data_IF_846864000149
#
_entry.id   IF_846864000149
#
_cell.length_a   1.000
_cell.length_b   1.000
_cell.length_c   1.000
_cell.angle_alpha   90.00
_cell.angle_beta   90.00
_cell.angle_gamma   90.00
#
_symmetry.space_group_name_H-M   'P 1'
#
loop_
_entity.id
_entity.type
_entity.pdbx_description
1 polymer ?
#
# COMPACT_ATOMS: atom_id res chain seq x y z
N UNK A 1 9.73 -48.40 -39.58
CA UNK A 1 9.21 -47.50 -39.95
C UNK A 1 8.38 -47.69 -38.74
N UNK A 2 8.15 -46.63 -38.08
CA UNK A 2 7.45 -46.36 -36.80
C UNK A 2 7.09 -44.78 -36.82
N UNK A 3 5.75 -45.06 -37.06
CA UNK A 3 5.11 -43.63 -36.92
C UNK A 3 4.50 -43.61 -35.36
N UNK A 4 5.26 -42.79 -35.07
CA UNK A 4 4.43 -42.53 -33.26
C UNK A 4 3.93 -40.85 -33.50
N UNK A 5 2.49 -41.86 -33.40
CA UNK A 5 1.16 -40.87 -33.02
C UNK A 5 1.61 -39.58 -31.76
N UNK A 6 1.51 -38.49 -32.28
CA UNK A 6 1.13 -37.41 -31.50
C UNK A 6 0.30 -36.68 -31.03
N UNK A 7 -0.54 -36.82 -30.24
CA UNK A 7 -1.92 -36.02 -30.33
C UNK A 7 -1.58 -34.41 -29.53
N UNK A 8 -1.67 -34.20 -29.94
CA UNK A 8 -2.21 -32.84 -30.19
C UNK A 8 -3.19 -32.24 -29.07
N UNK A 9 -2.59 -32.41 -27.47
CA UNK A 9 -4.14 -31.69 -26.60
C UNK A 9 -4.58 -29.61 -27.10
N UNK A 10 -5.08 -29.88 -27.47
CA UNK A 10 -5.49 -28.57 -27.31
C UNK A 10 -5.83 -27.76 -25.98
N UNK A 11 -5.22 -27.17 -25.13
CA UNK A 11 -5.22 -25.81 -24.34
C UNK A 11 -6.20 -24.82 -24.27
N UNK A 12 -7.72 -25.12 -24.44
CA UNK A 12 -8.35 -23.18 -24.69
C UNK A 12 -8.36 -22.88 -22.74
N UNK A 13 -7.32 -21.38 -23.65
CA UNK A 13 -7.06 -20.63 -22.28
C UNK A 13 -8.40 -19.56 -22.13
N UNK A 14 -9.26 -20.02 -21.45
CA UNK A 14 -10.31 -19.30 -21.44
C UNK A 14 -9.97 -18.58 -19.81
N UNK A 15 -9.51 -17.24 -20.26
CA UNK A 15 -9.16 -16.04 -19.23
C UNK A 15 -10.02 -15.07 -18.61
N UNK A 16 -11.08 -16.06 -18.00
CA UNK A 16 -11.56 -14.87 -17.01
C UNK A 16 -11.39 -14.26 -15.96
N UNK A 17 -10.53 -12.68 -16.07
CA UNK A 17 -10.31 -11.98 -14.63
C UNK A 17 -11.07 -10.91 -14.57
N UNK A 18 -11.70 -11.32 -13.53
CA UNK A 18 -12.07 -9.99 -13.00
C UNK A 18 -12.78 -8.85 -13.60
N UNK A 19 -13.74 -8.41 -13.22
CA UNK A 19 -14.81 -7.27 -13.52
C UNK A 19 -13.79 -5.73 -12.80
N UNK A 20 -14.14 -4.63 -13.56
CA UNK A 20 -13.21 -3.50 -12.98
C UNK A 20 -14.12 -2.92 -11.89
N UNK A 21 -13.69 -3.23 -10.68
CA UNK A 21 -13.56 -1.84 -9.87
C UNK A 21 -13.10 -1.01 -9.51
N UNK A 22 -13.57 0.68 -9.69
CA UNK A 22 -13.23 1.85 -9.70
C UNK A 22 -12.12 1.76 -8.21
N UNK A 23 -10.56 2.07 -8.31
CA UNK A 23 -10.01 2.61 -7.09
C UNK A 23 -8.95 1.54 -6.66
N UNK A 24 -8.63 0.94 -6.96
CA UNK A 24 -6.97 0.86 -6.71
C UNK A 24 -6.12 1.37 -7.56
N UNK A 25 -5.85 2.52 -6.64
CA UNK A 25 -4.29 3.26 -7.41
C UNK A 25 -3.47 2.53 -7.00
N UNK A 26 -2.34 2.45 -8.04
CA UNK A 26 -1.01 2.04 -7.95
C UNK A 26 -0.50 0.98 -7.54
N UNK A 27 -0.51 -0.14 -7.72
CA UNK A 27 0.67 -1.00 -7.64
C UNK A 27 1.47 -1.27 -9.22
N UNK A 28 1.94 0.20 -9.76
CA UNK A 28 3.10 0.16 -10.49
C UNK A 28 3.59 1.20 -10.23
N UNK A 29 5.20 0.66 -10.41
CA UNK A 29 6.92 1.16 -10.07
C UNK A 29 7.17 0.97 -8.38
N UNK A 30 7.82 -0.45 -8.70
CA UNK A 30 8.71 -0.74 -7.48
C UNK A 30 10.01 0.66 -7.73
N UNK A 31 10.12 1.37 -6.98
CA UNK A 31 11.84 2.06 -7.05
C UNK A 31 11.45 3.69 -7.38
N UNK A 32 10.24 4.41 -7.33
CA UNK A 32 9.68 5.45 -6.80
C UNK A 32 10.02 5.38 -5.40
N UNK A 33 11.15 6.28 -4.85
CA UNK A 33 11.30 6.33 -3.34
C UNK A 33 10.10 7.34 -2.79
N UNK A 34 9.52 6.50 -2.20
CA UNK A 34 7.73 7.57 -1.83
C UNK A 34 8.35 8.64 -0.46
N UNK A 35 8.44 9.79 -0.90
CA UNK A 35 8.50 10.86 -0.65
C UNK A 35 7.73 10.95 0.78
N UNK A 36 6.50 10.98 0.59
CA UNK A 36 5.49 10.46 1.55
C UNK A 36 4.91 9.43 1.79
N UNK A 37 4.39 8.87 2.95
CA UNK A 37 4.18 7.84 3.31
C UNK A 37 3.09 7.82 3.69
N UNK A 38 2.05 6.91 3.07
CA UNK A 38 0.72 7.27 4.03
C UNK A 38 0.41 5.79 5.17
N UNK A 39 -0.22 6.09 6.22
CA UNK A 39 -0.97 5.52 6.71
C UNK A 39 -1.98 5.66 7.80
N UNK A 40 -2.03 4.86 9.12
CA UNK A 40 -3.30 4.87 9.70
C UNK A 40 -2.59 5.90 11.35
N UNK A 41 -3.35 6.77 12.15
CA UNK A 41 -3.00 7.39 13.49
C UNK A 41 -3.37 5.49 14.26
N UNK A 42 -3.01 6.21 15.53
CA UNK A 42 -3.81 5.78 16.98
C UNK A 42 -4.18 6.84 17.70
N UNK A 43 -5.34 7.03 18.28
CA UNK A 43 -5.77 8.09 19.23
C UNK A 43 -5.10 7.93 20.58
N UNK A 44 -4.76 6.78 21.57
CA UNK A 44 -4.39 6.40 22.89
C UNK A 44 -2.61 6.62 22.91
N UNK A 45 -1.89 6.88 21.51
CA UNK A 45 -0.79 6.43 21.56
C UNK A 45 -0.26 7.94 20.84
N UNK A 46 -1.11 8.50 20.34
CA UNK A 46 -0.96 9.83 19.03
C UNK A 46 0.03 9.74 17.97
N UNK A 47 -0.31 7.99 17.39
CA UNK A 47 1.36 7.23 16.89
C UNK A 47 0.51 7.22 15.50
N UNK A 48 1.14 7.71 14.10
CA UNK A 48 0.91 7.35 13.13
C UNK A 48 1.66 5.80 12.27
N UNK A 49 1.09 5.09 12.14
CA UNK A 49 2.00 3.77 11.59
C UNK A 49 1.78 3.54 9.82
N UNK A 50 3.14 3.78 9.55
CA UNK A 50 2.62 3.63 7.76
C UNK A 50 3.45 1.77 7.28
N UNK A 51 3.69 1.87 6.32
CA UNK A 51 4.77 1.15 5.61
C UNK A 51 5.97 1.71 5.07
N UNK A 52 6.94 1.50 5.63
CA UNK A 52 8.17 2.07 5.20
C UNK A 52 8.88 2.00 3.53
N UNK A 53 9.90 2.38 3.39
CA UNK A 53 10.53 1.61 1.89
C UNK A 53 10.64 0.06 2.05
N UNK A 54 10.90 -0.22 3.50
CA UNK A 54 11.65 -1.64 3.52
C UNK A 54 10.22 -2.85 3.56
N UNK A 55 9.10 -2.44 3.29
CA UNK A 55 8.19 -2.91 3.45
C UNK A 55 7.78 -3.15 5.18
N UNK A 56 8.17 -2.69 5.79
CA UNK A 56 7.89 -3.17 7.52
C UNK A 56 7.06 -1.82 8.14
N UNK A 57 6.46 -1.99 9.04
CA UNK A 57 5.43 -1.45 10.09
C UNK A 57 6.61 -0.15 10.83
N UNK A 58 6.24 1.36 10.49
CA UNK A 58 7.17 2.09 10.85
C UNK A 58 6.12 3.07 12.11
N UNK A 59 6.19 3.26 13.12
CA UNK A 59 5.65 4.18 14.13
C UNK A 59 6.19 5.57 14.16
N UNK A 60 5.43 6.79 14.08
CA UNK A 60 5.81 7.79 13.93
C UNK A 60 4.87 8.59 15.36
N UNK A 61 5.32 9.50 16.14
CA UNK A 61 5.07 10.69 16.90
C UNK A 61 4.02 11.19 16.05
N UNK A 62 2.95 11.67 16.49
CA UNK A 62 1.65 13.09 15.88
C UNK A 62 1.83 13.86 16.68
N UNK A 63 2.01 15.15 16.27
CA UNK A 63 2.52 16.16 16.70
C UNK A 63 1.12 16.82 17.88
N UNK A 64 1.21 16.97 18.50
CA UNK A 64 0.45 17.35 20.33
C UNK A 64 -0.68 18.54 19.84
N UNK A 65 -0.26 19.27 18.37
CA UNK A 65 -1.36 20.06 18.24
C UNK A 65 -2.82 19.84 17.92
N UNK A 66 -3.63 20.75 17.79
CA UNK A 66 -5.13 20.34 17.98
C UNK A 66 -5.22 19.68 16.19
N UNK A 67 -4.86 20.15 15.55
CA UNK A 67 -4.88 20.28 13.76
C UNK A 67 -4.13 18.94 13.38
N UNK A 68 -3.22 18.76 13.66
CA UNK A 68 -1.95 18.15 13.82
C UNK A 68 -1.79 16.41 14.55
N UNK A 69 -3.10 15.71 15.37
CA UNK A 69 -2.98 15.12 16.24
C UNK A 69 -3.55 14.13 15.98
N UNK A 70 -3.90 12.76 16.51
CA UNK A 70 -4.65 11.71 15.99
C UNK A 70 -5.99 11.94 16.82
N UNK A 71 -7.18 12.48 16.43
CA UNK A 71 -8.50 12.78 17.13
C UNK A 71 -9.07 11.58 17.16
N UNK A 72 -9.39 10.21 16.53
CA UNK A 72 -9.52 8.90 16.29
C UNK A 72 -9.16 8.24 15.75
N UNK A 73 -8.88 6.82 16.43
CA UNK A 73 -8.31 5.57 16.16
C UNK A 73 -8.96 5.65 14.68
N UNK A 74 -7.54 4.58 13.60
CA UNK A 74 -8.34 4.50 12.20
C UNK A 74 -8.12 5.87 11.72
N UNK A 75 -7.65 7.27 12.06
CA UNK A 75 -7.67 8.09 11.05
C UNK A 75 -6.61 8.02 10.24
N UNK A 76 -6.83 8.83 9.10
CA UNK A 76 -5.46 9.30 7.93
C UNK A 76 -4.18 9.75 8.76
N UNK A 77 -2.68 9.59 8.39
CA UNK A 77 -1.80 9.91 8.37
C UNK A 77 -0.72 9.98 7.15
N UNK A 78 -0.25 10.80 7.34
CA UNK A 78 1.00 11.20 6.63
C UNK A 78 2.28 11.79 7.15
N UNK A 79 3.71 11.18 6.34
CA UNK A 79 4.98 11.04 6.85
C UNK A 79 5.52 11.40 5.55
N UNK A 80 6.31 13.05 6.11
CA UNK A 80 6.80 12.72 4.74
C UNK A 80 7.87 13.02 5.24
N UNK A 81 9.09 12.32 4.24
CA UNK A 81 10.50 11.70 4.97
C UNK A 81 11.52 13.16 4.61
N UNK A 82 11.58 13.49 3.33
CA UNK A 82 12.10 14.68 3.28
C UNK A 82 12.33 15.96 4.44
N UNK A 83 11.12 16.24 5.17
CA UNK A 83 10.76 17.57 5.97
C UNK A 83 10.60 16.71 7.50
N UNK A 84 10.46 15.45 7.32
CA UNK A 84 10.71 14.42 8.55
C UNK A 84 9.06 15.03 9.37
N UNK A 85 8.15 15.73 9.04
CA UNK A 85 7.02 16.30 9.29
C UNK A 85 6.10 15.21 9.39
N UNK A 86 5.28 14.84 10.07
CA UNK A 86 4.13 14.32 10.08
C UNK A 86 3.02 15.16 10.26
N UNK A 87 1.58 14.77 9.47
CA UNK A 87 0.33 15.17 9.29
C UNK A 87 -0.69 13.95 9.93
N UNK A 88 -1.31 13.85 10.99
CA UNK A 88 -2.16 12.88 11.28
C UNK A 88 -3.52 13.97 11.52
N UNK A 89 -4.95 13.15 11.38
CA UNK A 89 -6.11 13.84 11.14
C UNK A 89 -6.64 13.14 13.13
#
# INVERSE_FOLDING_TARGET
MQITSIALFLLTATGAVAAATPEQFDARDGLSAQIKYHGICTKAKNECKFKGQNGRDTFVKCPNFANKRCTKDHNECSYDSVSRAVVCH
#
